data_IF_736754480775
#
_entry.id   IF_736754480775
#
_cell.length_a   1.000
_cell.length_b   1.000
_cell.length_c   1.000
_cell.angle_alpha   90.00
_cell.angle_beta   90.00
_cell.angle_gamma   90.00
#
_symmetry.space_group_name_H-M   'P 1'
#
loop_
_entity.id
_entity.type
_entity.pdbx_description
1 polymer ?
#
# COMPACT_ATOMS: atom_id res chain seq x y z
N UNK A 1 22.25 -59.21 -1.09
CA UNK A 1 20.71 -58.37 -1.51
C UNK A 1 20.79 -57.00 -1.16
N UNK A 2 21.15 -56.13 -2.00
CA UNK A 2 20.90 -54.44 -2.45
C UNK A 2 20.43 -53.96 -3.60
N UNK A 3 19.16 -54.63 -3.96
CA UNK A 3 18.70 -54.08 -5.56
C UNK A 3 17.56 -53.92 -5.28
N UNK A 4 16.48 -53.65 -3.94
CA UNK A 4 15.34 -53.49 -3.90
C UNK A 4 15.15 -52.17 -3.40
N UNK A 5 16.40 -51.46 -3.53
CA UNK A 5 15.62 -49.67 -2.67
C UNK A 5 15.86 -48.66 -3.53
N UNK A 6 16.77 -48.91 -5.16
CA UNK A 6 16.74 -48.00 -5.68
C UNK A 6 15.43 -47.81 -6.78
N UNK A 7 14.90 -48.78 -7.23
CA UNK A 7 13.81 -49.30 -8.27
C UNK A 7 11.95 -48.86 -8.13
N UNK A 8 11.81 -48.77 -5.91
CA UNK A 8 10.97 -48.40 -5.65
C UNK A 8 10.79 -47.35 -5.14
N UNK A 9 11.97 -46.32 -4.93
CA UNK A 9 11.90 -44.97 -4.54
C UNK A 9 11.79 -44.19 -5.67
N UNK A 10 11.82 -43.95 -7.26
CA UNK A 10 12.16 -43.62 -8.22
C UNK A 10 10.36 -43.63 -8.45
N UNK A 11 9.58 -44.67 -8.65
CA UNK A 11 8.46 -44.05 -9.28
C UNK A 11 7.62 -43.38 -8.10
N UNK A 12 7.67 -43.99 -7.10
CA UNK A 12 6.75 -42.37 -5.66
C UNK A 12 7.13 -41.59 -6.10
N UNK A 13 8.39 -41.37 -6.46
CA UNK A 13 9.23 -39.67 -6.16
C UNK A 13 8.51 -39.30 -7.65
N UNK A 14 8.32 -40.08 -8.33
CA UNK A 14 7.83 -39.47 -9.99
C UNK A 14 6.19 -39.08 -9.75
N UNK A 15 5.39 -40.09 -8.92
CA UNK A 15 4.02 -40.01 -8.77
C UNK A 15 4.06 -38.54 -8.04
N UNK A 16 4.95 -38.06 -6.92
CA UNK A 16 4.47 -37.35 -5.78
C UNK A 16 4.98 -35.67 -6.64
N UNK A 17 5.95 -35.88 -7.54
CA UNK A 17 6.33 -34.94 -8.33
C UNK A 17 5.49 -34.49 -9.47
N UNK A 18 4.56 -35.21 -9.68
CA UNK A 18 3.61 -35.02 -10.84
C UNK A 18 2.42 -34.30 -10.14
N UNK A 19 2.10 -34.94 -9.07
CA UNK A 19 0.94 -33.95 -7.95
C UNK A 19 1.49 -32.60 -7.20
N UNK A 20 2.52 -32.58 -7.46
CA UNK A 20 3.31 -30.76 -7.20
C UNK A 20 3.28 -29.71 -8.14
N UNK A 21 3.37 -30.72 -9.48
CA UNK A 21 3.38 -29.56 -11.07
C UNK A 21 1.92 -29.23 -11.39
N UNK A 22 0.77 -29.65 -10.94
CA UNK A 22 -0.94 -28.81 -11.20
C UNK A 22 -1.39 -27.91 -10.55
N UNK A 23 -0.45 -27.35 -9.77
CA UNK A 23 -0.63 -25.63 -9.06
C UNK A 23 0.22 -24.51 -9.43
N UNK A 24 -0.43 -24.46 -10.91
CA UNK A 24 0.02 -23.21 -11.33
C UNK A 24 -0.98 -22.44 -11.51
N UNK A 25 -1.27 -21.58 -10.26
CA UNK A 25 -2.81 -20.87 -10.19
C UNK A 25 -2.16 -19.07 -10.79
N UNK A 26 -2.05 -19.02 -11.57
CA UNK A 26 -2.51 -17.68 -12.82
C UNK A 26 -2.41 -17.09 -12.24
N UNK A 27 -1.97 -16.12 -11.19
CA UNK A 27 -2.25 -15.11 -10.30
C UNK A 27 -2.70 -14.20 -11.08
N UNK A 28 -3.99 -13.43 -11.41
CA UNK A 28 -4.11 -12.73 -12.22
C UNK A 28 -4.18 -11.21 -11.25
N UNK A 29 -3.39 -10.30 -11.46
CA UNK A 29 -3.39 -9.33 -10.19
C UNK A 29 -3.94 -8.04 -10.68
N UNK A 30 -5.17 -8.08 -10.60
CA UNK A 30 -6.07 -6.62 -11.19
C UNK A 30 -4.71 -5.50 -10.29
N UNK A 31 -4.45 -4.70 -11.18
CA UNK A 31 -3.96 -3.32 -11.25
C UNK A 31 -4.88 -2.27 -10.20
N UNK A 32 -5.04 -2.25 -8.93
CA UNK A 32 -6.25 -1.51 -8.44
C UNK A 32 -5.69 -0.28 -8.27
N UNK A 33 -6.66 0.82 -8.68
CA UNK A 33 -6.44 2.01 -8.73
C UNK A 33 -6.45 2.75 -7.04
N UNK A 34 -5.28 3.12 -7.54
CA UNK A 34 -4.20 3.92 -5.79
C UNK A 34 -5.22 4.36 -4.59
N UNK A 35 -6.24 5.73 -5.30
CA UNK A 35 -6.96 5.74 -4.29
C UNK A 35 -8.21 5.34 -3.78
N UNK A 36 -8.73 4.29 -4.49
CA UNK A 36 -10.21 3.33 -4.22
C UNK A 36 -9.34 2.46 -3.35
N UNK A 37 -7.94 2.00 -3.64
CA UNK A 37 -7.49 0.82 -2.33
C UNK A 37 -7.21 1.68 -1.08
N UNK A 38 -6.75 2.58 -1.46
CA UNK A 38 -6.56 3.29 0.05
C UNK A 38 -7.64 3.70 0.78
N UNK A 39 -8.62 4.22 -0.06
CA UNK A 39 -10.43 4.11 0.66
C UNK A 39 -10.50 2.64 1.36
N UNK A 40 -10.15 1.61 1.33
CA UNK A 40 -11.09 0.39 1.48
C UNK A 40 -9.71 0.17 2.75
N UNK A 41 -8.12 1.01 2.39
CA UNK A 41 -7.78 0.05 3.12
C UNK A 41 -7.71 0.79 4.59
N UNK A 42 -8.26 1.92 4.25
CA UNK A 42 -8.49 2.86 5.86
C UNK A 42 -9.79 2.21 6.12
N UNK A 43 -10.41 1.10 5.85
CA UNK A 43 -11.71 0.50 6.41
C UNK A 43 -12.75 1.29 5.60
N UNK A 44 -12.95 1.94 4.96
CA UNK A 44 -14.11 2.43 4.55
C UNK A 44 -14.52 1.72 3.16
N UNK A 45 -15.54 2.34 2.78
CA UNK A 45 -16.66 2.19 1.90
C UNK A 45 -16.56 2.67 0.72
N UNK A 46 -16.14 1.88 -0.40
CA UNK A 46 -16.04 2.43 -1.87
C UNK A 46 -17.07 2.36 -2.27
N UNK A 47 -17.78 4.17 -2.40
CA UNK A 47 -19.21 4.27 -3.09
C UNK A 47 -18.96 4.18 -4.64
N UNK A 48 -20.07 4.55 -5.84
CA UNK A 48 -19.91 4.80 -6.71
C UNK A 48 -19.26 6.80 -7.56
N UNK A 49 -19.50 7.09 -6.30
CA UNK A 49 -18.91 8.75 -6.18
C UNK A 49 -17.63 8.99 -5.24
N UNK A 50 -17.29 7.84 -4.31
CA UNK A 50 -16.49 8.11 -4.14
C UNK A 50 -15.82 7.32 -2.66
N UNK A 51 -14.75 7.65 -1.38
CA UNK A 51 -15.15 6.93 -0.65
C UNK A 51 -16.03 7.45 0.58
N UNK A 52 -16.94 6.88 1.35
CA UNK A 52 -17.80 6.82 2.35
C UNK A 52 -17.55 6.27 3.65
N UNK A 53 -17.33 7.50 4.24
CA UNK A 53 -17.44 7.23 6.00
C UNK A 53 -18.11 7.12 6.67
N UNK A 54 -17.67 6.94 7.94
CA UNK A 54 -18.83 5.81 9.12
C UNK A 54 -19.77 7.30 9.25
N UNK A 55 -19.81 8.54 9.24
CA UNK A 55 -20.46 9.60 9.56
C UNK A 55 -21.72 9.75 8.40
N UNK A 56 -21.64 8.89 7.40
CA UNK A 56 -22.15 9.39 6.29
C UNK A 56 -21.70 10.06 5.50
N UNK A 57 -20.45 10.98 5.41
CA UNK A 57 -19.94 12.06 4.71
C UNK A 57 -19.27 10.79 3.48
N UNK A 58 -19.23 11.77 2.56
CA UNK A 58 -18.64 11.18 1.32
C UNK A 58 -17.68 12.08 0.56
N UNK A 59 -16.35 11.69 0.26
CA UNK A 59 -15.58 12.51 -0.79
C UNK A 59 -15.07 11.60 -1.79
N UNK A 60 -14.80 12.32 -3.20
CA UNK A 60 -13.77 11.34 -4.19
C UNK A 60 -12.67 10.92 -3.84
N UNK A 61 -12.27 9.76 -4.54
CA UNK A 61 -11.26 8.90 -3.38
C UNK A 61 -9.98 9.37 -3.87
N UNK A 62 -9.99 10.48 -4.94
CA UNK A 62 -8.54 11.11 -5.26
C UNK A 62 -8.30 12.25 -4.32
N UNK A 63 -9.22 13.02 -4.25
CA UNK A 63 -9.48 14.22 -2.93
C UNK A 63 -9.02 13.75 -1.53
N UNK A 64 -9.73 12.60 -1.11
CA UNK A 64 -9.74 12.00 0.06
C UNK A 64 -7.71 11.53 0.32
N UNK A 65 -7.41 10.69 -0.75
CA UNK A 65 -5.89 10.53 -1.27
C UNK A 65 -5.25 11.35 -0.97
N UNK A 66 -5.33 13.19 -1.58
CA UNK A 66 -4.45 13.59 -1.69
C UNK A 66 -4.21 14.64 -0.65
N UNK A 67 -5.64 14.22 0.65
CA UNK A 67 -5.95 14.79 2.04
C UNK A 67 -6.58 16.17 1.48
N UNK A 68 -7.25 16.57 0.59
CA UNK A 68 -7.88 17.87 0.15
C UNK A 68 -9.85 17.84 0.94
N UNK A 69 -9.58 16.25 1.39
CA UNK A 69 -11.30 16.36 2.00
C UNK A 69 -10.56 14.92 3.05
N UNK A 70 -12.00 15.22 3.73
CA UNK A 70 -11.86 14.00 5.00
C UNK A 70 -10.56 13.70 5.54
N UNK A 71 -10.41 14.74 5.84
CA UNK A 71 -8.58 15.10 7.08
C UNK A 71 -8.89 14.03 8.17
N UNK A 72 -10.13 13.94 9.22
CA UNK A 72 -10.54 13.61 10.22
C UNK A 72 -10.65 11.95 9.81
N UNK A 73 -10.88 11.63 8.70
CA UNK A 73 -11.12 10.40 8.38
C UNK A 73 -9.40 9.44 7.84
N UNK A 74 -8.52 10.36 7.90
CA UNK A 74 -7.13 9.84 7.64
C UNK A 74 -6.50 9.33 9.27
N UNK A 75 -5.18 8.49 8.80
CA UNK A 75 -4.68 7.66 10.18
C UNK A 75 -4.07 8.86 10.76
N UNK A 76 -3.10 9.26 10.06
CA UNK A 76 -2.85 10.44 10.57
C UNK A 76 -3.74 11.29 11.60
N UNK A 77 -4.64 12.06 11.23
CA UNK A 77 -5.52 12.99 12.33
C UNK A 77 -6.38 12.27 12.81
N UNK A 78 -6.40 11.09 12.85
CA UNK A 78 -7.36 10.17 14.23
C UNK A 78 -5.77 10.07 15.03
N UNK A 79 -4.79 10.03 14.54
CA UNK A 79 -3.49 9.74 15.48
C UNK A 79 -2.75 11.61 16.21
N UNK A 80 -4.09 12.02 16.04
CA UNK A 80 -3.80 13.56 16.80
C UNK A 80 -2.79 14.67 15.81
N UNK A 81 -2.44 14.12 14.76
CA UNK A 81 -1.37 14.77 13.81
C UNK A 81 -1.95 15.85 12.82
N UNK A 82 -1.69 16.41 11.73
CA UNK A 82 -2.20 17.19 11.52
C UNK A 82 -2.07 16.97 9.58
N UNK A 83 -3.26 16.66 8.83
CA UNK A 83 -2.64 16.77 7.38
C UNK A 83 -2.60 18.04 6.45
N UNK A 84 -2.16 18.35 5.45
CA UNK A 84 -1.51 18.71 4.50
C UNK A 84 -1.09 18.21 3.31
N UNK A 85 -2.12 19.11 2.73
CA UNK A 85 -1.69 18.55 0.91
C UNK A 85 -0.25 19.33 1.01
N UNK A 86 0.61 18.41 0.04
CA UNK A 86 1.71 19.51 -0.58
C UNK A 86 1.50 18.93 -2.05
N UNK A 87 2.11 20.05 -2.93
CA UNK A 87 2.14 20.77 -4.32
C UNK A 87 3.64 20.71 -4.73
N UNK A 88 3.90 19.50 -5.08
CA UNK A 88 5.42 19.79 -5.60
C UNK A 88 5.73 19.70 -7.26
N UNK A 89 6.39 20.66 -7.04
CA UNK A 89 6.46 20.66 -8.75
C UNK A 89 7.64 20.05 -9.63
N UNK A 90 7.51 19.12 -10.52
CA UNK A 90 8.11 18.25 -10.72
C UNK A 90 8.84 18.57 -12.00
N UNK A 91 9.14 19.86 -12.49
CA UNK A 91 9.41 20.30 -13.51
C UNK A 91 8.41 20.24 -15.03
N UNK A 92 8.00 19.47 -15.42
CA UNK A 92 6.81 18.84 -16.40
C UNK A 92 5.26 18.74 -15.58
N UNK A 93 5.25 18.69 -14.58
CA UNK A 93 4.40 18.11 -14.12
C UNK A 93 3.80 18.58 -12.41
N UNK A 94 2.98 18.32 -11.99
CA UNK A 94 2.59 19.10 -10.54
C UNK A 94 2.21 17.82 -10.08
N UNK A 95 3.18 17.21 -8.69
CA UNK A 95 2.47 16.27 -7.73
C UNK A 95 2.03 16.69 -6.78
N UNK A 96 0.15 16.21 -6.32
CA UNK A 96 -0.02 16.53 -5.11
C UNK A 96 -0.19 15.19 -4.44
N UNK A 97 0.24 15.78 -3.30
CA UNK A 97 -0.48 14.49 -1.85
C UNK A 97 -0.29 14.94 -0.43
N UNK A 98 -0.55 14.12 0.44
CA UNK A 98 -0.96 13.89 1.40
C UNK A 98 0.17 13.97 2.09
N UNK A 99 0.75 14.63 3.75
CA UNK A 99 1.43 14.47 4.22
C UNK A 99 1.38 14.41 5.42
N UNK A 100 1.38 13.70 6.42
CA UNK A 100 1.11 13.75 8.38
C UNK A 100 1.99 14.80 8.70
N UNK A 101 1.82 15.71 9.22
CA UNK A 101 2.50 16.65 10.27
C UNK A 101 2.74 16.35 11.46
N UNK A 102 3.68 16.41 12.17
CA UNK A 102 3.95 15.73 13.80
C UNK A 102 3.82 17.00 14.62
N UNK A 103 3.62 17.07 15.88
CA UNK A 103 3.58 18.09 16.37
C UNK A 103 4.98 18.53 17.21
N UNK A 104 6.87 17.33 16.51
CA UNK A 104 7.52 18.03 16.46
C UNK A 104 8.12 18.87 15.21
N UNK A 105 7.23 19.03 14.26
CA UNK A 105 7.48 19.82 12.83
C UNK A 105 7.79 18.92 11.84
N UNK A 106 8.07 17.62 12.21
CA UNK A 106 8.32 16.42 11.01
C UNK A 106 7.38 16.52 10.22
N UNK A 107 7.41 15.80 8.94
CA UNK A 107 6.50 15.47 8.00
C UNK A 107 6.79 14.17 7.63
N UNK A 108 5.73 13.56 7.59
CA UNK A 108 5.24 11.68 6.33
C UNK A 108 4.75 11.64 5.86
N UNK A 109 4.36 11.52 4.37
CA UNK A 109 3.72 11.26 3.55
C UNK A 109 2.37 10.31 4.03
N UNK A 110 1.34 10.62 3.99
CA UNK A 110 0.22 10.10 4.30
C UNK A 110 -0.01 8.55 4.17
N UNK A 111 0.16 7.77 3.45
CA UNK A 111 0.10 6.60 2.38
C UNK A 111 1.52 6.26 3.19
N UNK A 112 2.13 6.68 3.45
CA UNK A 112 3.91 5.80 4.20
C UNK A 112 3.42 5.44 5.43
N UNK A 113 2.72 7.10 6.39
CA UNK A 113 2.45 6.48 7.57
C UNK A 113 1.42 5.37 7.63
N UNK A 114 0.11 5.26 7.37
CA UNK A 114 -1.05 4.30 7.10
C UNK A 114 -0.10 3.02 7.35
N UNK A 115 0.37 2.24 6.80
CA UNK A 115 1.58 1.31 6.71
C UNK A 115 2.34 1.48 7.66
N UNK A 116 2.80 2.22 8.41
CA UNK A 116 3.72 2.32 9.50
C UNK A 116 5.18 2.50 9.39
N UNK A 117 5.33 2.91 7.75
CA UNK A 117 6.46 3.32 7.60
C UNK A 117 7.39 4.13 8.16
N UNK A 118 6.58 4.84 8.77
CA UNK A 118 7.09 6.28 9.50
C UNK A 118 6.31 6.45 11.09
N UNK A 119 6.60 6.91 11.79
CA UNK A 119 5.67 7.30 12.86
C UNK A 119 6.63 8.23 13.85
N UNK A 120 5.72 9.06 14.71
CA UNK A 120 6.36 9.99 15.89
C UNK A 120 7.53 8.96 16.45
N UNK A 121 8.59 9.60 16.62
CA UNK A 121 9.21 9.07 17.54
C UNK A 121 9.90 7.92 17.12
N UNK A 122 9.67 7.47 15.83
CA UNK A 122 10.53 5.97 15.23
C UNK A 122 10.89 6.16 14.12
N UNK A 123 12.31 6.93 13.94
CA UNK A 123 12.84 6.86 12.49
C UNK A 123 12.26 8.05 12.16
N UNK A 124 11.51 9.32 12.32
CA UNK A 124 11.32 10.86 11.52
C UNK A 124 12.46 11.25 11.59
N UNK A 125 12.73 11.25 10.25
CA UNK A 125 13.60 11.82 9.22
C UNK A 125 15.42 11.25 9.52
N UNK A 126 15.38 10.27 8.52
CA UNK A 126 16.48 10.96 7.47
C UNK A 126 16.58 10.44 6.32
N UNK A 127 15.60 11.73 5.66
CA UNK A 127 15.34 11.47 4.10
C UNK A 127 17.29 11.73 3.68
N UNK A 128 17.92 10.81 3.96
CA UNK A 128 19.63 10.75 3.07
C UNK A 128 18.88 9.89 1.64
N UNK A 129 18.69 11.06 0.54
CA UNK A 129 19.57 10.75 -0.41
C UNK A 129 19.05 10.10 -1.43
N UNK A 130 18.46 9.13 -2.34
CA UNK A 130 18.17 8.44 -3.09
C UNK A 130 17.61 7.32 -3.21
N UNK A 131 16.27 6.96 -2.90
CA UNK A 131 15.92 6.20 -4.18
C UNK A 131 14.55 7.10 -5.58
N UNK A 132 15.27 6.58 -6.62
CA UNK A 132 14.82 6.73 -7.73
C UNK A 132 13.27 6.13 -7.28
N UNK A 133 12.12 6.33 -8.35
CA UNK A 133 11.05 5.72 -8.41
C UNK A 133 11.56 3.91 -8.95
N UNK A 134 11.34 3.34 -8.55
CA UNK A 134 11.31 2.15 -9.86
C UNK A 134 10.06 1.92 -10.58
N UNK A 135 10.45 2.95 -11.59
CA UNK A 135 9.79 3.06 -12.80
C UNK A 135 9.81 1.42 -13.32
N UNK A 136 9.33 0.35 -13.51
CA UNK A 136 9.33 -0.81 -14.29
C UNK A 136 9.35 -0.13 -15.79
N UNK A 137 10.36 -1.05 -16.44
CA UNK A 137 10.43 -1.23 -18.12
C UNK A 137 9.15 -2.38 -18.31
#
# INVERSE_FOLDING_TARGET
>A
MKILQKNVYMPIYMSLVSMGLLFNSSVAVAVQNPSSAYCVDQGYQLGKKGCIFPDGSSCETWAFYRGQCGQKFTDCEKDGNKIKTVVKDMGTWTQEYAVCVFHDGKECPEDDYSINKCKPGKNASTRRTKRNPPFLN
#
